data_IF_888324795324
#
_entry.id   IF_888324795324
#
_cell.length_a   1.000
_cell.length_b   1.000
_cell.length_c   1.000
_cell.angle_alpha   90.00
_cell.angle_beta   90.00
_cell.angle_gamma   90.00
#
_symmetry.space_group_name_H-M   'P 1'
#
loop_
_entity.id
_entity.type
_entity.pdbx_description
1 polymer ?
#
# COMPACT_ATOMS: atom_id res chain seq x y z
N UNK A 1 -10.01 20.25 1.40
CA UNK A 1 -11.42 20.73 1.08
C UNK A 1 -11.68 22.20 1.30
N UNK A 2 -10.61 23.34 1.85
CA UNK A 2 -10.51 24.39 1.90
C UNK A 2 -10.91 25.19 0.54
N UNK A 3 -9.98 24.63 -0.84
CA UNK A 3 -10.10 25.10 -1.63
C UNK A 3 -10.63 25.29 -2.93
N UNK A 4 -12.42 24.19 -2.19
CA UNK A 4 -13.69 24.28 -2.74
C UNK A 4 -13.65 23.01 -4.04
N UNK A 5 -12.28 22.34 -3.85
CA UNK A 5 -12.23 21.06 -4.97
C UNK A 5 -13.14 20.09 -4.69
N UNK A 6 -13.57 19.28 -5.23
CA UNK A 6 -14.30 18.41 -5.49
C UNK A 6 -13.46 17.09 -5.36
N UNK A 7 -13.81 16.37 -4.64
CA UNK A 7 -12.71 14.78 -4.19
C UNK A 7 -13.96 13.66 -3.54
N UNK A 8 -13.20 12.86 -4.18
CA UNK A 8 -13.61 11.37 -3.60
C UNK A 8 -13.17 10.56 -2.01
N UNK A 9 -13.55 10.06 -1.63
CA UNK A 9 -12.95 9.81 0.19
C UNK A 9 -11.63 8.64 -0.22
N UNK A 10 -11.79 8.53 -1.24
CA UNK A 10 -10.05 8.03 -2.03
C UNK A 10 -9.22 9.18 -2.08
N UNK A 11 -9.73 10.18 -2.61
CA UNK A 11 -8.79 10.82 -2.91
C UNK A 11 -8.24 11.42 -1.86
N UNK A 12 -9.25 12.04 -0.57
CA UNK A 12 -9.11 12.43 0.74
C UNK A 12 -8.09 11.55 1.26
N UNK A 13 -8.62 9.95 1.45
CA UNK A 13 -7.63 9.00 2.44
C UNK A 13 -6.23 8.81 1.62
N UNK A 14 -5.85 9.38 0.10
CA UNK A 14 -4.89 9.77 -0.31
C UNK A 14 -4.11 10.42 0.18
N UNK A 15 -4.54 11.89 0.53
CA UNK A 15 -3.75 12.90 0.96
C UNK A 15 -3.75 12.76 2.64
N UNK A 16 -4.61 12.09 3.25
CA UNK A 16 -4.43 11.67 4.62
C UNK A 16 -3.87 10.61 5.29
N UNK A 17 -3.21 9.56 4.49
CA UNK A 17 -2.37 8.69 4.09
C UNK A 17 -1.04 8.83 5.04
N UNK A 18 -0.16 9.71 4.46
CA UNK A 18 1.13 10.23 4.56
C UNK A 18 1.68 10.60 6.40
N UNK A 19 0.47 11.60 6.69
CA UNK A 19 0.25 12.32 7.44
C UNK A 19 0.10 10.88 9.22
N UNK A 20 -0.84 9.68 8.55
CA UNK A 20 -1.49 9.44 9.48
C UNK A 20 0.14 8.26 9.97
N UNK A 21 0.62 7.86 9.02
CA UNK A 21 2.01 6.96 8.50
C UNK A 21 2.72 7.41 9.76
N UNK A 22 3.04 8.43 10.60
CA UNK A 22 4.12 8.88 11.00
C UNK A 22 3.16 8.45 12.82
N UNK A 23 2.26 8.50 12.66
CA UNK A 23 1.45 7.86 13.77
C UNK A 23 1.69 6.59 14.39
N UNK A 24 2.12 6.03 15.31
CA UNK A 24 2.44 4.44 15.74
C UNK A 24 1.01 3.38 15.79
N UNK A 25 0.45 3.94 15.25
CA UNK A 25 -1.37 2.84 15.30
C UNK A 25 -1.26 2.03 14.35
N UNK A 26 -0.58 1.90 13.38
CA UNK A 26 -0.22 0.96 11.94
C UNK A 26 -1.41 0.49 11.30
N UNK A 27 -2.27 1.70 11.15
CA UNK A 27 -3.74 1.47 10.41
C UNK A 27 -3.06 1.36 9.08
N UNK A 28 -4.11 0.18 8.35
CA UNK A 28 -4.64 -0.51 6.96
C UNK A 28 -5.12 1.00 6.32
N UNK A 29 -4.67 1.01 4.97
CA UNK A 29 -5.17 1.93 4.19
C UNK A 29 -6.70 1.69 4.01
N UNK A 30 -7.29 0.63 4.33
CA UNK A 30 -8.83 0.32 4.53
C UNK A 30 -9.76 1.03 5.76
N UNK A 31 -8.99 0.37 7.12
CA UNK A 31 -9.34 1.60 8.18
C UNK A 31 -9.31 2.74 7.85
N UNK A 32 -8.09 3.40 7.33
CA UNK A 32 -8.60 4.87 7.09
C UNK A 32 -9.45 5.71 6.64
N UNK A 33 -9.60 4.03 5.12
CA UNK A 33 -10.66 4.80 4.35
C UNK A 33 -12.00 4.92 4.76
N UNK A 34 -11.96 3.70 5.71
CA UNK A 34 -13.44 3.47 6.34
C UNK A 34 -13.91 4.37 7.30
N UNK A 35 -12.81 5.19 8.30
CA UNK A 35 -13.13 6.27 9.21
C UNK A 35 -12.89 7.61 8.53
N UNK A 36 -12.41 7.65 6.97
CA UNK A 36 -12.43 8.90 6.39
C UNK A 36 -14.17 8.93 5.95
N UNK A 37 -14.34 7.91 5.25
CA UNK A 37 -16.04 7.66 4.86
C UNK A 37 -16.98 7.82 5.70
N UNK A 38 -16.72 7.46 7.68
CA UNK A 38 -17.55 7.77 8.23
C UNK A 38 -17.75 9.22 8.48
N UNK A 39 -16.32 9.78 8.86
CA UNK A 39 -16.33 11.42 9.29
C UNK A 39 -16.85 12.43 8.19
N UNK A 40 -16.95 11.71 6.50
CA UNK A 40 -17.42 12.95 5.27
C UNK A 40 -18.89 12.59 5.81
N UNK A 41 -19.27 11.41 6.27
CA UNK A 41 -20.68 11.12 6.05
C UNK A 41 -21.59 12.08 7.57
N UNK A 42 -20.75 12.08 8.72
CA UNK A 42 -20.77 13.28 9.80
C UNK A 42 -20.90 14.48 9.56
N UNK A 43 -20.13 15.32 8.37
CA UNK A 43 -20.17 16.18 8.39
C UNK A 43 -21.23 16.50 7.21
N UNK A 44 -21.46 15.68 6.66
CA UNK A 44 -22.43 15.67 5.50
C UNK A 44 -23.68 15.65 5.85
N UNK A 45 -24.26 14.91 7.08
CA UNK A 45 -25.55 15.33 8.13
C UNK A 45 -25.57 16.67 8.65
N UNK A 46 -24.14 16.99 9.06
CA UNK A 46 -24.09 18.40 10.01
C UNK A 46 -24.72 19.64 8.37
N UNK A 47 -24.43 18.72 7.35
CA UNK A 47 -24.42 20.02 6.25
C UNK A 47 -23.38 21.15 6.02
N UNK A 48 -22.23 20.36 6.59
CA UNK A 48 -20.50 20.70 6.20
C UNK A 48 -19.99 20.36 4.79
N UNK A 49 -20.56 19.57 4.37
CA UNK A 49 -20.22 18.73 3.08
C UNK A 49 -21.25 18.61 2.55
N UNK A 50 -21.49 18.33 0.84
CA UNK A 50 -22.46 17.93 -0.04
C UNK A 50 -21.54 16.94 -0.91
N UNK A 51 -22.59 16.09 -1.33
CA UNK A 51 -22.50 15.04 -2.45
C UNK A 51 -23.13 15.50 -3.86
N UNK A 52 -22.17 16.52 -4.30
CA UNK A 52 -23.31 16.55 -5.83
C UNK A 52 -22.53 15.70 -6.89
N UNK A 53 -22.40 14.66 -7.11
CA UNK A 53 -22.05 13.48 -7.89
C UNK A 53 -22.20 12.57 -6.71
N UNK A 54 -21.80 10.61 -7.13
CA UNK A 54 -22.25 9.61 -6.49
C UNK A 54 -21.43 9.29 -5.69
N UNK A 55 -19.96 9.72 -6.22
CA UNK A 55 -18.75 9.32 -5.52
C UNK A 55 -18.20 10.77 -5.12
N UNK A 56 -18.36 12.28 -5.30
CA UNK A 56 -17.98 13.01 -4.89
C UNK A 56 -18.22 13.81 -3.78
N UNK A 57 -17.48 14.90 -3.06
CA UNK A 57 -17.81 15.29 -1.94
C UNK A 57 -17.30 16.92 -2.36
N UNK A 58 -17.90 17.83 -1.58
CA UNK A 58 -17.64 18.93 -1.82
C UNK A 58 -17.91 20.23 -0.57
N UNK A 59 -16.95 20.47 -0.19
CA UNK A 59 -17.51 21.52 0.87
C UNK A 59 -18.69 22.71 0.48
N UNK A 60 -19.50 22.87 1.61
CA UNK A 60 -20.72 24.20 1.76
C UNK A 60 -20.20 25.00 2.11
N UNK A 61 -20.85 26.45 2.01
CA UNK A 61 -20.81 27.94 2.50
C UNK A 61 -20.76 27.65 4.10
N UNK A 62 -21.49 26.50 4.70
CA UNK A 62 -21.75 26.56 6.09
C UNK A 62 -20.15 25.85 6.68
N UNK A 63 -19.97 24.79 5.74
CA UNK A 63 -18.55 24.14 5.77
C UNK A 63 -17.37 24.98 6.06
N UNK A 64 -17.11 25.69 5.40
CA UNK A 64 -16.39 27.04 4.99
C UNK A 64 -16.40 27.87 6.37
N UNK A 65 -17.47 28.36 6.67
CA UNK A 65 -17.58 29.00 7.97
C UNK A 65 -17.12 28.49 9.31
N UNK A 66 -17.22 27.35 8.99
CA UNK A 66 -16.94 26.33 10.12
C UNK A 66 -15.26 26.19 10.58
N UNK A 67 -14.65 25.72 9.33
CA UNK A 67 -13.39 26.27 8.86
C UNK A 67 -12.83 27.33 9.66
N UNK A 68 -13.25 28.28 9.14
CA UNK A 68 -12.70 29.64 9.74
C UNK A 68 -12.65 29.51 11.31
N UNK A 69 -13.97 29.43 11.94
CA UNK A 69 -14.42 29.88 13.24
C UNK A 69 -13.09 28.84 14.27
N UNK A 70 -13.22 27.44 13.38
CA UNK A 70 -12.89 26.71 14.35
C UNK A 70 -10.85 25.91 14.33
N UNK A 71 -10.62 26.94 12.76
CA UNK A 71 -9.35 26.35 12.51
C UNK A 71 -8.94 24.99 12.17
N UNK A 72 -10.42 24.50 11.21
CA UNK A 72 -10.13 23.14 10.79
C UNK A 72 -10.82 22.21 11.81
N UNK A 73 -10.56 22.72 13.31
CA UNK A 73 -10.88 21.44 14.38
C UNK A 73 -11.97 21.11 14.97
N UNK A 74 -12.95 20.08 14.10
CA UNK A 74 -14.41 20.11 14.29
C UNK A 74 -14.40 18.47 15.15
N UNK A 75 -14.77 18.62 16.37
CA UNK A 75 -15.27 17.94 17.13
C UNK A 75 -17.07 17.51 17.03
N UNK A 76 -17.32 15.96 17.71
CA UNK A 76 -18.89 15.56 18.06
C UNK A 76 -19.30 16.50 18.63
N UNK A 77 -19.09 17.21 20.13
CA UNK A 77 -19.76 18.16 20.84
C UNK A 77 -19.63 19.40 19.71
N UNK A 78 -19.16 20.19 18.77
CA UNK A 78 -19.25 21.06 17.90
C UNK A 78 -20.15 21.18 16.76
N UNK A 79 -20.18 19.36 16.45
CA UNK A 79 -21.31 19.06 15.34
C UNK A 79 -22.96 19.12 15.79
N UNK A 80 -23.15 19.05 17.54
CA UNK A 80 -24.29 18.67 18.47
C UNK A 80 -24.86 20.10 18.05
N UNK A 81 -24.34 20.93 18.13
CA UNK A 81 -25.05 22.36 17.49
C UNK A 81 -25.72 22.57 16.14
N UNK A 82 -25.76 21.91 15.41
CA UNK A 82 -26.28 21.30 13.96
C UNK A 82 -27.57 20.25 14.10
N UNK A 83 -28.96 21.27 13.98
CA UNK A 83 -30.22 20.85 14.57
C UNK A 83 -30.24 19.19 13.84
N UNK A 84 -30.06 19.50 12.38
CA UNK A 84 -29.66 17.94 11.56
C UNK A 84 -29.01 17.17 12.15
N UNK A 85 -28.18 16.98 13.07
CA UNK A 85 -26.79 16.20 13.34
C UNK A 85 -27.50 15.58 14.75
N UNK A 86 -27.90 16.78 15.93
CA UNK A 86 -28.88 16.65 16.87
C UNK A 86 -29.97 15.49 16.78
N UNK A 87 -30.56 15.45 15.94
CA UNK A 87 -31.72 14.98 15.27
C UNK A 87 -31.42 13.21 14.78
N UNK A 88 -30.06 13.27 14.09
CA UNK A 88 -29.43 11.99 13.76
C UNK A 88 -29.28 11.63 14.89
N UNK A 89 -28.40 12.13 15.83
CA UNK A 89 -27.96 11.45 16.82
C UNK A 89 -29.32 10.47 17.91
N UNK A 90 -30.16 11.38 18.17
CA UNK A 90 -31.64 11.05 18.40
C UNK A 90 -32.09 9.58 17.87
N UNK A 91 -31.91 9.58 16.85
CA UNK A 91 -32.84 8.70 15.99
C UNK A 91 -31.94 7.18 16.03
N UNK A 92 -30.71 7.37 16.40
CA UNK A 92 -29.54 6.76 16.12
C UNK A 92 -29.24 5.78 17.47
N UNK A 93 -29.75 6.85 19.00
CA UNK A 93 -29.69 6.17 19.95
C UNK A 93 -31.16 5.12 20.55
N UNK A 94 -32.17 5.68 19.57
CA UNK A 94 -33.45 5.27 19.52
C UNK A 94 -33.75 3.52 18.29
N UNK A 95 -32.44 3.16 18.25
CA UNK A 95 -32.51 1.94 17.18
C UNK A 95 -33.42 1.73 16.17
N UNK A 96 -34.03 3.10 15.64
CA UNK A 96 -34.31 3.48 14.53
C UNK A 96 -33.03 3.64 13.46
N UNK A 97 -33.09 2.41 12.99
CA UNK A 97 -31.62 2.46 12.00
C UNK A 97 -32.31 3.21 11.00
N UNK A 98 -31.91 4.67 10.89
CA UNK A 98 -32.10 5.40 9.84
C UNK A 98 -30.90 5.08 8.87
N UNK A 99 -31.34 4.83 7.30
CA UNK A 99 -30.42 4.32 6.58
C UNK A 99 -29.25 5.83 6.08
N UNK A 100 -28.62 5.92 7.22
CA UNK A 100 -27.87 7.07 6.83
C UNK A 100 -26.29 6.82 7.63
N UNK A 101 -26.63 5.36 7.57
CA UNK A 101 -25.07 4.76 8.27
C UNK A 101 -24.36 4.69 6.66
N UNK A 102 -23.29 5.05 6.96
CA UNK A 102 -21.91 5.38 6.15
C UNK A 102 -21.68 4.01 5.45
N UNK A 103 -22.94 3.63 4.30
CA UNK A 103 -22.63 3.02 3.53
C UNK A 103 -21.78 3.48 2.10
N UNK A 104 -20.91 3.31 2.26
CA UNK A 104 -19.98 3.20 1.20
C UNK A 104 -20.42 2.82 -0.41
N UNK A 105 -20.46 4.02 -1.13
CA UNK A 105 -21.10 3.88 -2.32
C UNK A 105 -20.69 2.64 -3.04
N UNK A 106 -21.61 1.74 -4.09
CA UNK A 106 -20.99 0.35 -4.46
C UNK A 106 -20.21 0.65 -4.92
N UNK A 107 -19.44 1.79 -5.56
CA UNK A 107 -18.36 1.92 -6.60
C UNK A 107 -17.10 1.81 -5.35
N UNK A 108 -17.02 2.22 -4.16
CA UNK A 108 -16.33 2.53 -3.07
C UNK A 108 -16.37 0.63 -2.34
N UNK A 109 -17.57 0.15 -2.02
CA UNK A 109 -17.83 -0.97 -1.43
C UNK A 109 -16.59 -1.90 -2.57
N UNK A 110 -16.85 -1.84 -3.96
CA UNK A 110 -15.92 -2.84 -4.60
C UNK A 110 -14.77 -2.64 -4.71
N UNK A 111 -14.25 -0.91 -4.00
CA UNK A 111 -12.73 -0.80 -4.15
C UNK A 111 -12.17 -1.56 -2.56
N UNK A 112 -12.82 -1.38 -1.66
CA UNK A 112 -12.83 -1.84 -0.26
C UNK A 112 -12.89 -3.33 -0.18
N UNK A 113 -13.75 -4.30 -0.95
CA UNK A 113 -13.70 -6.04 -1.04
C UNK A 113 -12.29 -6.38 -2.08
N UNK A 114 -12.09 -5.53 -3.24
CA UNK A 114 -10.77 -5.60 -3.77
C UNK A 114 -9.35 -5.40 -2.68
N UNK A 115 -9.91 -4.24 -1.91
CA UNK A 115 -8.41 -5.00 -1.57
C UNK A 115 -8.29 -5.60 -0.07
N UNK A 116 -9.50 -6.02 0.35
CA UNK A 116 -9.58 -6.76 1.51
C UNK A 116 -9.09 -8.09 0.50
N UNK A 117 -9.46 -8.62 -0.12
CA UNK A 117 -9.24 -9.89 -1.25
C UNK A 117 -7.30 -9.83 -1.64
N UNK A 118 -6.94 -8.73 -2.13
CA UNK A 118 -5.50 -8.41 -2.47
C UNK A 118 -4.98 -8.72 -0.57
N UNK A 119 -4.90 -7.98 0.33
CA UNK A 119 -4.52 -8.41 1.36
C UNK A 119 -4.63 -9.67 1.93
N UNK A 120 -5.61 -10.52 1.98
CA UNK A 120 -5.95 -11.66 2.12
C UNK A 120 -4.88 -12.16 1.41
N UNK A 121 -4.62 -12.03 0.04
CA UNK A 121 -3.87 -13.08 -0.77
C UNK A 121 -2.48 -12.87 -0.38
N UNK A 122 -1.56 -11.59 0.26
CA UNK A 122 -0.61 -11.27 -0.11
C UNK A 122 -0.39 -11.92 1.61
N UNK A 123 -0.64 -12.58 2.65
CA UNK A 123 -1.09 -13.09 4.01
C UNK A 123 -0.37 -14.23 3.13
N UNK A 124 -1.63 -15.40 2.78
CA UNK A 124 -1.40 -15.94 2.06
C UNK A 124 0.06 -16.72 1.01
N UNK A 125 0.19 -15.75 0.15
CA UNK A 125 1.57 -15.52 -0.12
C UNK A 125 2.27 -15.92 0.43
N UNK A 126 2.47 -14.56 1.60
CA UNK A 126 3.50 -14.75 2.38
C UNK A 126 3.54 -15.76 2.68
N UNK A 127 3.03 -16.43 4.28
CA UNK A 127 2.62 -17.66 4.67
C UNK A 127 3.15 -18.87 3.60
N UNK A 128 2.79 -19.06 2.27
CA UNK A 128 3.14 -19.92 1.98
C UNK A 128 4.90 -20.09 1.40
N UNK A 129 5.29 -18.60 1.42
CA UNK A 129 7.20 -18.60 0.84
C UNK A 129 8.22 -18.82 2.15
N UNK A 130 7.32 -18.59 3.42
CA UNK A 130 7.35 -19.16 4.81
C UNK A 130 7.85 -20.98 4.65
N UNK A 131 7.05 -21.42 3.88
CA UNK A 131 7.13 -23.06 3.91
C UNK A 131 7.97 -23.76 2.58
N UNK A 132 8.16 -22.94 1.75
CA UNK A 132 9.05 -23.20 0.24
C UNK A 132 10.70 -23.96 0.90
N UNK A 133 11.31 -24.28 -0.13
CA UNK A 133 12.92 -24.60 0.26
C UNK A 133 13.45 -23.61 0.31
N UNK A 134 14.38 -22.94 0.59
CA UNK A 134 15.34 -21.93 0.60
C UNK A 134 16.09 -21.73 -0.66
N UNK A 135 16.37 -23.01 -1.55
CA UNK A 135 16.49 -22.50 -2.69
C UNK A 135 15.23 -22.27 -3.71
N UNK A 136 14.30 -22.91 -3.45
CA UNK A 136 13.20 -22.59 -4.11
C UNK A 136 12.51 -20.75 -4.09
N UNK A 137 12.76 -20.44 -3.11
CA UNK A 137 12.63 -19.39 -2.51
C UNK A 137 13.67 -17.84 -3.12
N UNK A 138 15.31 -18.54 -3.29
CA UNK A 138 15.90 -18.10 -3.99
C UNK A 138 15.76 -17.54 -5.48
N UNK A 139 15.11 -18.55 -6.01
CA UNK A 139 14.47 -18.50 -7.64
C UNK A 139 13.14 -17.82 -7.69
N UNK A 140 12.13 -17.65 -6.58
CA UNK A 140 11.23 -16.76 -6.72
C UNK A 140 11.56 -15.64 -7.00
N UNK A 141 12.35 -15.23 -5.64
CA UNK A 141 13.11 -13.66 -6.10
C UNK A 141 13.86 -13.08 -7.64
N UNK A 142 14.46 -14.38 -7.97
CA UNK A 142 14.90 -13.66 -9.03
C UNK A 142 13.85 -13.71 -10.10
N UNK A 143 12.91 -14.77 -10.18
CA UNK A 143 11.53 -14.36 -11.21
C UNK A 143 10.69 -13.35 -10.88
N UNK A 144 10.61 -12.95 -9.37
CA UNK A 144 10.16 -11.55 -9.30
C UNK A 144 11.01 -10.54 -10.04
N UNK A 145 12.57 -10.39 -9.37
CA UNK A 145 13.12 -9.43 -10.03
C UNK A 145 12.91 -9.55 -12.14
N UNK A 146 13.39 -10.37 -12.40
CA UNK A 146 12.97 -10.60 -14.10
C UNK A 146 11.86 -10.19 -14.52
N UNK A 147 10.42 -10.65 -13.95
CA UNK A 147 9.08 -9.91 -13.71
C UNK A 147 9.17 -8.75 -13.80
N UNK A 148 10.19 -8.03 -13.17
CA UNK A 148 9.79 -6.18 -12.75
C UNK A 148 10.51 -5.66 -14.09
N UNK A 149 11.46 -6.84 -14.82
CA UNK A 149 12.07 -5.83 -15.96
C UNK A 149 13.50 -5.89 -16.08
N UNK A 150 14.22 -6.73 -14.53
CA UNK A 150 15.48 -6.35 -14.49
C UNK A 150 15.84 -7.51 -14.95
N UNK A 151 17.33 -8.48 -15.42
CA UNK A 151 17.79 -9.38 -16.11
C UNK A 151 18.74 -9.23 -17.60
N UNK A 152 18.56 -8.25 -17.95
CA UNK A 152 18.39 -8.33 -19.85
C UNK A 152 17.66 -8.70 -20.62
N UNK A 153 18.35 -9.53 -21.24
CA UNK A 153 17.78 -10.42 -22.08
C UNK A 153 17.17 -11.82 -21.07
N UNK A 154 15.96 -12.66 -21.66
CA UNK A 154 15.47 -13.94 -21.07
C UNK A 154 16.40 -15.14 -21.26
N UNK A 155 17.23 -15.45 -22.26
CA UNK A 155 18.11 -15.64 -22.46
C UNK A 155 19.73 -16.38 -20.84
N UNK A 156 19.36 -14.65 -20.47
CA UNK A 156 20.75 -14.38 -19.56
C UNK A 156 20.08 -14.55 -18.26
N UNK A 157 19.29 -14.19 -18.12
CA UNK A 157 18.34 -14.51 -16.22
C UNK A 157 18.13 -15.76 -15.79
N UNK A 158 18.47 -16.70 -16.81
CA UNK A 158 18.07 -18.36 -16.44
C UNK A 158 20.50 -18.75 -15.81
N UNK A 159 20.96 -17.82 -15.98
CA UNK A 159 22.60 -18.14 -15.84
C UNK A 159 22.77 -17.73 -14.44
N UNK A 160 21.85 -16.77 -13.76
CA UNK A 160 22.30 -16.13 -12.36
C UNK A 160 22.16 -16.82 -11.16
N UNK A 161 21.27 -17.98 -11.53
CA UNK A 161 20.85 -18.78 -10.19
C UNK A 161 22.54 -19.55 -10.03
N UNK A 162 23.36 -19.23 -9.09
CA UNK A 162 23.64 -20.48 -8.16
C UNK A 162 25.04 -20.34 -8.49
N UNK A 163 25.88 -19.66 -7.29
CA UNK A 163 26.96 -20.26 -6.48
C UNK A 163 26.55 -20.01 -5.00
N UNK A 164 26.07 -20.95 -4.62
CA UNK A 164 25.93 -21.02 -3.12
C UNK A 164 27.85 -21.27 -2.32
N UNK A 165 27.84 -20.13 -1.91
CA UNK A 165 29.07 -20.45 -1.49
C UNK A 165 29.59 -19.23 -0.76
N UNK A 166 29.46 -18.03 -1.62
CA UNK A 166 30.14 -16.91 -2.04
C UNK A 166 29.82 -15.63 -1.08
N UNK A 167 30.34 -15.90 0.16
CA UNK A 167 30.04 -14.79 1.41
C UNK A 167 28.72 -13.98 1.53
N UNK A 168 27.56 -14.88 1.09
CA UNK A 168 26.34 -14.35 1.66
C UNK A 168 25.89 -13.44 0.32
N UNK A 169 26.04 -13.85 -0.96
CA UNK A 169 25.42 -13.49 -2.00
C UNK A 169 24.55 -14.44 -2.89
N UNK A 170 23.29 -14.56 -2.80
CA UNK A 170 22.58 -15.60 -3.54
C UNK A 170 22.20 -15.62 -5.07
N UNK A 171 22.72 -14.55 -5.77
CA UNK A 171 22.41 -14.51 -7.07
C UNK A 171 22.87 -12.96 -7.28
N UNK A 172 23.04 -12.43 -8.71
CA UNK A 172 23.60 -11.50 -9.64
C UNK A 172 22.14 -11.67 -10.78
N UNK A 173 21.90 -10.36 -10.85
CA UNK A 173 21.27 -10.04 -11.94
C UNK A 173 21.59 -8.52 -12.31
N UNK A 174 21.27 -8.26 -13.80
CA UNK A 174 21.60 -7.54 -14.68
C UNK A 174 20.70 -6.42 -14.33
N UNK A 175 21.04 -5.14 -14.37
CA UNK A 175 20.21 -4.27 -14.25
C UNK A 175 19.52 -3.31 -15.68
N UNK A 176 19.90 -3.97 -16.50
CA UNK A 176 19.27 -3.33 -17.36
C UNK A 176 19.96 -4.41 -18.97
N UNK A 177 19.15 -3.77 -20.35
CA UNK A 177 18.97 -5.07 -21.56
C UNK A 177 20.84 -5.37 -21.96
N UNK A 178 21.44 -3.76 -21.60
CA UNK A 178 23.07 -3.59 -22.09
C UNK A 178 23.85 -4.31 -21.11
N UNK A 179 23.50 -4.57 -19.39
CA UNK A 179 24.47 -5.21 -18.42
C UNK A 179 25.35 -3.93 -18.29
N UNK A 180 25.32 -3.12 -18.29
CA UNK A 180 25.97 -2.22 -18.27
C UNK A 180 26.48 -2.29 -16.44
N UNK A 181 25.65 -2.33 -15.12
CA UNK A 181 24.97 -2.40 -13.92
C UNK A 181 24.77 -4.04 -13.93
N UNK A 182 25.05 -4.50 -12.45
CA UNK A 182 24.83 -5.63 -11.89
C UNK A 182 24.26 -5.08 -10.79
N UNK A 183 23.21 -5.81 -10.31
CA UNK A 183 22.81 -5.89 -9.22
C UNK A 183 23.01 -7.37 -8.12
N UNK A 184 23.35 -7.20 -7.02
CA UNK A 184 23.84 -8.67 -6.44
C UNK A 184 22.76 -8.74 -5.13
N UNK A 185 22.08 -10.26 -5.12
CA UNK A 185 20.84 -10.10 -4.84
C UNK A 185 21.18 -11.85 -3.34
N UNK A 186 20.65 -11.17 -2.30
CA UNK A 186 20.69 -12.02 -1.11
C UNK A 186 19.07 -12.05 -0.75
N UNK A 187 18.34 -13.57 -0.62
CA UNK A 187 17.41 -13.62 -0.41
C UNK A 187 17.01 -14.72 0.86
N UNK A 188 16.51 -14.20 1.68
CA UNK A 188 16.60 -14.78 3.18
C UNK A 188 15.05 -15.39 4.06
N UNK A 189 14.80 -16.31 3.87
CA UNK A 189 13.53 -17.32 4.22
C UNK A 189 14.15 -17.20 5.71
N UNK A 190 13.08 -16.66 6.38
CA UNK A 190 13.49 -16.40 7.61
C UNK A 190 12.28 -15.90 8.61
N UNK A 191 11.61 -16.52 9.91
CA UNK A 191 10.89 -16.14 10.50
C UNK A 191 11.23 -14.96 11.58
N UNK A 192 12.18 -14.82 12.43
CA UNK A 192 13.09 -13.63 12.85
C UNK A 192 13.37 -12.37 12.24
N UNK A 193 13.11 -11.51 12.61
CA UNK A 193 13.73 -10.17 11.96
C UNK A 193 14.96 -10.08 11.78
N UNK A 194 15.38 -9.41 10.41
CA UNK A 194 16.55 -9.83 9.97
C UNK A 194 17.11 -8.07 10.62
N UNK A 195 18.11 -8.38 11.57
CA UNK A 195 18.96 -7.19 12.51
C UNK A 195 19.95 -6.56 10.93
N UNK A 196 20.90 -5.36 11.25
CA UNK A 196 21.94 -4.72 11.14
C UNK A 196 23.11 -5.82 10.64
N UNK A 197 23.47 -6.84 12.11
CA UNK A 197 24.45 -7.49 11.17
C UNK A 197 24.42 -8.16 9.98
N UNK A 198 23.25 -8.61 9.71
CA UNK A 198 22.89 -9.66 8.51
C UNK A 198 23.09 -8.76 7.43
N UNK A 199 22.59 -7.21 7.29
CA UNK A 199 22.90 -6.25 6.27
C UNK A 199 23.80 -6.04 6.09
N UNK A 200 24.80 -5.63 7.24
CA UNK A 200 25.96 -5.50 7.32
C UNK A 200 27.05 -6.51 6.87
N UNK A 201 26.95 -7.51 6.68
CA UNK A 201 27.46 -9.04 6.24
C UNK A 201 27.28 -8.95 4.92
N UNK A 202 26.29 -8.21 4.31
CA UNK A 202 25.61 -8.79 2.95
C UNK A 202 26.16 -7.12 2.31
N UNK A 203 26.50 -6.07 2.69
CA UNK A 203 27.29 -5.36 2.81
C UNK A 203 28.64 -5.19 2.41
N UNK A 204 29.77 -5.96 3.51
CA UNK A 204 30.67 -6.35 3.00
C UNK A 204 30.98 -7.21 2.45
N UNK A 205 30.05 -8.14 1.65
CA UNK A 205 30.15 -9.33 0.53
C UNK A 205 30.70 -7.54 -0.80
N UNK A 206 29.01 -7.22 -0.87
CA UNK A 206 29.17 -6.24 -2.04
C UNK A 206 30.30 -5.62 -1.94
N UNK A 207 31.54 -4.82 -1.03
CA UNK A 207 32.87 -4.36 -1.11
C UNK A 207 33.47 -5.74 -1.55
N UNK A 208 33.08 -6.49 -1.61
CA UNK A 208 34.35 -7.79 -2.14
C UNK A 208 34.33 -7.53 -3.02
N UNK A 209 33.23 -7.93 -3.52
CA UNK A 209 32.92 -8.13 -5.40
C UNK A 209 32.98 -6.46 -6.19
N UNK A 210 33.70 -5.47 -4.96
CA UNK A 210 33.24 -4.38 -6.29
C UNK A 210 31.95 -4.06 -6.37
N UNK A 211 31.39 -4.22 -5.84
CA UNK A 211 29.87 -3.95 -6.04
C UNK A 211 29.09 -3.00 -5.65
N UNK A 212 27.80 -2.13 -6.09
CA UNK A 212 27.27 -0.86 -5.67
C UNK A 212 25.90 -1.06 -5.17
N UNK A 213 25.38 -2.04 -5.74
CA UNK A 213 24.23 -1.97 -6.23
C UNK A 213 23.92 -3.73 -5.29
N UNK A 214 22.87 -3.62 -4.01
CA UNK A 214 22.31 -5.24 -3.56
C UNK A 214 20.72 -4.41 -3.86
N UNK A 215 20.22 -5.97 -4.13
CA UNK A 215 18.82 -6.29 -3.44
C UNK A 215 19.15 -7.29 -2.13
N UNK A 216 18.12 -7.34 -0.54
CA UNK A 216 18.17 -8.04 0.54
C UNK A 216 16.62 -8.38 0.50
N UNK A 217 16.39 -9.28 0.12
CA UNK A 217 14.63 -9.85 0.77
C UNK A 217 14.48 -10.83 1.29
N UNK A 218 13.41 -10.79 2.14
CA UNK A 218 13.19 -11.64 3.53
C UNK A 218 11.87 -12.09 3.31
N UNK A 219 11.26 -13.13 4.02
CA UNK A 219 10.00 -13.25 4.29
C UNK A 219 9.54 -12.16 5.42
N UNK A 220 10.65 -11.79 6.46
CA UNK A 220 10.34 -11.31 7.28
C UNK A 220 10.21 -9.75 7.43
N UNK A 221 10.88 -9.17 8.69
CA UNK A 221 10.80 -8.10 8.53
C UNK A 221 12.03 -7.44 8.61
N UNK A 222 12.77 -6.18 8.77
CA UNK A 222 13.72 -5.57 9.07
C UNK A 222 13.88 -4.77 10.70
N UNK A 223 14.76 -4.76 11.54
CA UNK A 223 14.99 -4.06 12.74
C UNK A 223 14.89 -2.75 12.26
N UNK A 224 14.84 -1.42 12.61
CA UNK A 224 15.19 0.04 12.60
C UNK A 224 16.52 -0.30 12.59
N UNK A 225 17.36 -0.72 13.21
CA UNK A 225 18.92 -0.41 13.30
C UNK A 225 19.29 -0.93 12.06
N UNK A 226 18.84 -2.20 11.04
CA UNK A 226 19.18 -2.39 10.15
C UNK A 226 19.01 -1.32 8.83
N UNK A 227 17.47 -1.00 8.85
CA UNK A 227 17.04 0.18 8.10
C UNK A 227 17.81 1.64 8.25
N UNK A 228 18.08 1.53 9.14
CA UNK A 228 19.11 2.78 9.48
C UNK A 228 20.43 2.82 8.71
N UNK A 229 21.02 1.80 8.76
CA UNK A 229 22.30 1.17 8.39
C UNK A 229 22.32 1.53 7.04
N UNK A 230 21.34 1.01 6.25
CA UNK A 230 21.53 1.14 4.89
C UNK A 230 21.57 2.73 4.41
N UNK A 231 20.90 4.00 5.28
CA UNK A 231 20.81 4.89 4.88
C UNK A 231 22.35 5.48 5.26
N UNK A 232 23.49 5.06 5.73
CA UNK A 232 24.17 5.54 6.06
C UNK A 232 25.34 4.79 5.42
N UNK A 233 25.34 4.42 4.68
CA UNK A 233 26.58 3.54 3.85
C UNK A 233 26.78 3.67 2.10
N UNK A 234 27.60 4.12 1.51
CA UNK A 234 27.69 4.33 0.01
C UNK A 234 27.32 3.45 -0.94
N UNK A 235 27.12 2.21 -0.77
CA UNK A 235 26.38 0.91 -1.38
C UNK A 235 24.89 1.12 -1.34
N UNK A 236 24.38 1.34 -2.65
CA UNK A 236 22.61 1.31 -2.73
C UNK A 236 22.35 -0.21 -2.65
N UNK A 237 21.52 -0.67 -1.42
CA UNK A 237 21.22 -1.72 -0.83
C UNK A 237 19.90 -1.37 -0.51
N UNK A 238 18.43 -1.96 -1.25
CA UNK A 238 17.23 -1.85 -1.18
C UNK A 238 17.04 -3.06 -0.43
N UNK A 239 15.95 -3.01 0.88
CA UNK A 239 15.63 -4.00 1.68
C UNK A 239 14.04 -3.96 1.46
N UNK A 240 13.72 -5.28 1.15
CA UNK A 240 11.78 -5.70 1.04
C UNK A 240 12.10 -6.59 1.51
N UNK A 241 10.88 -6.65 2.55
CA UNK A 241 10.48 -7.70 4.17
C UNK A 241 9.14 -8.56 2.83
N UNK A 242 8.88 -8.87 3.76
CA UNK A 242 8.34 -9.81 3.84
C UNK A 242 6.69 -8.92 3.31
N UNK A 243 5.95 -8.23 3.47
CA UNK A 243 4.44 -7.72 3.21
C UNK A 243 4.96 -7.32 1.90
N UNK A 244 6.11 -6.53 1.66
CA UNK A 244 6.54 -5.77 0.20
C UNK A 244 6.73 -6.85 -0.76
N UNK A 245 7.61 -7.73 -0.48
CA UNK A 245 7.43 -8.85 -1.37
C UNK A 245 6.31 -9.67 -1.90
N UNK A 246 5.37 -9.60 -0.97
CA UNK A 246 4.12 -10.27 -1.29
C UNK A 246 3.17 -9.34 -2.19
N UNK A 247 2.81 -7.78 -1.88
CA UNK A 247 2.58 -6.78 -2.96
C UNK A 247 3.51 -6.95 -4.23
N UNK A 248 4.53 -6.79 -4.17
CA UNK A 248 5.07 -6.84 -5.63
C UNK A 248 5.57 -8.44 -6.50
N UNK A 249 5.14 -9.68 -5.82
CA UNK A 249 4.55 -10.44 -6.59
C UNK A 249 3.32 -10.58 -6.87
N UNK A 250 2.34 -10.07 -6.13
CA UNK A 250 0.56 -9.38 -7.07
C UNK A 250 0.87 -8.99 -8.01
N UNK A 251 1.77 -8.02 -8.02
CA UNK A 251 1.77 -6.78 -8.87
C UNK A 251 2.23 -7.34 -9.95
N UNK A 252 3.41 -7.92 -9.87
CA UNK A 252 4.29 -8.43 -11.43
C UNK A 252 3.39 -10.03 -11.38
N UNK A 253 2.80 -10.40 -11.27
CA UNK A 253 1.95 -11.65 -11.11
C UNK A 253 2.84 -12.54 -11.08
N UNK A 254 3.78 -12.74 -9.59
CA UNK A 254 4.38 -14.05 -9.40
C UNK A 254 3.73 -14.72 -8.46
N UNK A 255 3.64 -15.69 -8.58
CA UNK A 255 2.93 -16.84 -7.89
C UNK A 255 1.53 -16.55 -7.87
N UNK A 256 0.60 -16.01 -8.60
CA UNK A 256 -0.45 -15.17 -8.34
C UNK A 256 -1.66 -15.52 -9.82
N UNK A 257 -2.46 -15.65 -10.06
CA UNK A 257 -2.88 -16.02 -10.90
C UNK A 257 -4.97 -14.96 -10.86
N UNK A 258 -5.02 -14.56 -12.31
CA UNK A 258 -6.37 -13.61 -12.05
C UNK A 258 -7.71 -14.76 -11.87
N UNK A 259 -7.92 -14.50 -10.83
CA UNK A 259 -9.43 -15.92 -10.54
C UNK A 259 -10.61 -15.33 -10.85
N UNK A 260 -10.44 -14.18 -11.03
CA UNK A 260 -12.14 -13.57 -11.53
C UNK A 260 -11.92 -12.17 -12.16
N UNK A 261 -12.32 -11.61 -13.35
CA UNK A 261 -12.46 -10.51 -13.80
C UNK A 261 -13.89 -9.70 -13.56
N UNK A 262 -13.98 -8.76 -12.69
CA UNK A 262 -15.58 -7.86 -12.56
C UNK A 262 -15.33 -6.63 -13.66
N UNK A 263 -16.40 -6.60 -14.64
CA UNK A 263 -16.58 -5.36 -15.31
C UNK A 263 -17.35 -4.69 -14.64
N UNK A 264 -17.14 -3.37 -14.40
CA UNK A 264 -18.26 -1.95 -13.97
C UNK A 264 -18.32 -1.15 -15.43
N UNK A 265 -19.37 -1.09 -15.73
CA UNK A 265 -19.86 -0.62 -17.34
C UNK A 265 -20.53 1.06 -16.38
N UNK A 266 -20.59 1.95 -17.24
CA UNK A 266 -20.32 3.39 -17.03
C UNK A 266 -22.00 3.58 -18.44
N UNK A 267 -22.44 4.90 -18.31
CA UNK A 267 -22.99 5.33 -19.75
C UNK A 267 -22.20 5.80 -20.48
N UNK A 268 -22.43 5.29 -22.09
CA UNK A 268 -21.72 6.23 -22.31
C UNK A 268 -22.04 7.30 -23.18
N UNK A 269 -21.86 9.13 -22.62
CA UNK A 269 -22.76 9.81 -22.96
C UNK A 269 -22.63 10.63 -24.65
N UNK A 270 -21.38 9.90 -25.41
CA UNK A 270 -21.39 10.83 -26.53
C UNK A 270 -22.16 9.70 -27.63
N UNK A 271 -22.36 8.49 -27.10
CA UNK A 271 -23.44 7.72 -27.81
C UNK A 271 -24.79 8.80 -28.01
N UNK A 272 -24.86 9.45 -27.05
CA UNK A 272 -26.38 9.80 -26.42
C UNK A 272 -26.52 11.64 -27.06
N UNK A 273 -25.11 11.97 -27.36
CA UNK A 273 -25.50 13.21 -28.10
C UNK A 273 -25.57 13.24 -29.62
N UNK A 274 -26.58 14.18 -29.81
CA UNK A 274 -26.93 14.32 -31.56
C UNK A 274 -26.49 15.23 -32.27
#
# INVERSE_FOLDING_TARGET
MKDGEIRSVRDLTEIIMPTLANDQDGLSYLQVMTRVAWVCNLLRVAGLLEKPQRTKLVITERGNKVVAETNGIVDDAYLQRFPEFATYLQQRNHGIATQVDAELSPEEQLDAAALSLQQSLADDLLDKLKTVSPSFFERIVVDLLVSMGYGGSVKDAGKTVGRSGDGGVDGIIKEDKLGLDTIYIQAKRKEANVGRPEVQKFAGALQGFRARKGVFITTSSYSNDALDFVKNIDSKIVLIDGAELSRLMIEYGVGVGVQRVVKVMRLDGDYFEE
#
